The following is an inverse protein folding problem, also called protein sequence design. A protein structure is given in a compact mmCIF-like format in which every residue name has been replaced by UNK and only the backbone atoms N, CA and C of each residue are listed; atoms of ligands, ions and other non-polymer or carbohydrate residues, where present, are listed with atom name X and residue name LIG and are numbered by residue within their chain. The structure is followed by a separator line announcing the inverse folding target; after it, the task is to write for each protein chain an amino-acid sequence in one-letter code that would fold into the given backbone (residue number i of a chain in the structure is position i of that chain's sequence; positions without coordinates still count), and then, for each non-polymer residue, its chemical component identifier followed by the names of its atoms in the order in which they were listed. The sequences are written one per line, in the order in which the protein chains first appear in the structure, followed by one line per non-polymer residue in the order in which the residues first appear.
data_IF_888617672338
#
_entry.id   IF_888617672338
#
_cell.length_a   1.000
_cell.length_b   1.000
_cell.length_c   1.000
_cell.angle_alpha   90.00
_cell.angle_beta   90.00
_cell.angle_gamma   90.00
#
_symmetry.space_group_name_H-M   'P 1'
#
loop_
_entity.id
_entity.type
_entity.pdbx_description
1 polymer ?
#
# COMPACT_ATOMS: atom_id res chain seq x y z
N UNK A 1 5.36 4.08 27.50
CA UNK A 1 5.03 2.91 26.24
C UNK A 1 6.02 2.42 26.36
N UNK A 2 6.27 1.11 25.76
CA UNK A 2 7.89 0.46 25.25
C UNK A 2 8.24 0.83 24.04
N UNK A 3 9.40 1.35 24.13
CA UNK A 3 9.55 2.04 22.92
C UNK A 3 9.73 0.76 21.78
N UNK A 4 9.16 1.34 20.42
CA UNK A 4 9.45 0.63 19.32
C UNK A 4 10.29 1.38 18.15
N UNK A 5 10.92 0.62 17.24
CA UNK A 5 11.97 0.84 16.52
C UNK A 5 11.27 0.26 15.00
N UNK A 6 11.89 1.14 13.77
CA UNK A 6 11.88 0.58 12.90
C UNK A 6 13.33 0.42 11.97
N UNK A 7 14.36 -1.20 12.82
CA UNK A 7 15.45 -1.07 12.42
C UNK A 7 15.59 -1.10 11.07
N UNK A 8 15.52 -1.67 10.11
CA UNK A 8 15.40 -1.64 8.75
C UNK A 8 14.26 -1.96 7.96
N UNK A 9 14.23 -1.11 6.83
CA UNK A 9 13.06 -1.60 5.65
C UNK A 9 14.09 -1.47 4.38
N UNK A 10 12.97 -2.06 3.78
CA UNK A 10 13.28 -2.29 2.06
C UNK A 10 12.15 -3.12 1.12
N UNK A 11 12.06 -2.57 -0.05
CA UNK A 11 11.20 -3.09 -1.25
C UNK A 11 11.81 -3.60 -2.28
N UNK A 12 10.96 -4.53 -3.12
CA UNK A 12 11.20 -4.66 -4.31
C UNK A 12 11.01 -3.70 -5.04
N UNK A 13 11.43 -3.49 -6.61
CA UNK A 13 11.22 -2.83 -7.35
C UNK A 13 9.60 -3.55 -7.57
N UNK A 14 8.75 -2.72 -7.99
CA UNK A 14 7.27 -2.46 -8.68
C UNK A 14 6.88 -2.88 -10.22
N UNK A 15 6.50 -4.21 -10.14
CA UNK A 15 6.24 -5.20 -11.80
C UNK A 15 4.70 -4.42 -12.51
N UNK A 16 4.75 -4.36 -13.48
CA UNK A 16 3.77 -3.95 -14.38
C UNK A 16 2.94 -5.13 -14.11
N UNK A 17 1.21 -5.03 -14.73
CA UNK A 17 0.49 -6.36 -14.20
C UNK A 17 1.05 -7.18 -15.81
N UNK A 18 1.17 -8.30 -16.01
CA UNK A 18 1.85 -9.32 -16.89
C UNK A 18 2.99 -8.91 -17.32
N UNK A 19 4.01 -7.75 -16.40
CA UNK A 19 5.26 -7.50 -16.86
C UNK A 19 6.27 -8.35 -16.23
N UNK A 20 7.44 -7.51 -15.91
CA UNK A 20 8.74 -8.89 -15.40
C UNK A 20 8.50 -9.70 -13.95
N UNK A 21 7.56 -9.09 -13.45
CA UNK A 21 7.61 -9.93 -12.03
C UNK A 21 6.57 -10.96 -11.91
N UNK A 22 5.91 -11.17 -13.38
CA UNK A 22 4.56 -11.74 -13.47
C UNK A 22 4.61 -13.02 -12.89
N UNK A 23 6.13 -13.61 -13.14
CA UNK A 23 6.40 -15.30 -13.36
C UNK A 23 7.29 -15.65 -11.49
N UNK A 24 6.91 -14.44 -10.82
CA UNK A 24 7.83 -14.64 -9.49
C UNK A 24 6.66 -14.84 -8.51
N UNK A 25 6.37 -16.30 -8.09
CA UNK A 25 5.82 -16.43 -6.81
C UNK A 25 6.15 -15.29 -5.37
N UNK A 26 4.68 -14.71 -5.24
CA UNK A 26 4.50 -13.55 -4.12
C UNK A 26 5.53 -14.30 -3.00
N UNK A 27 5.38 -15.35 -2.58
CA UNK A 27 6.52 -15.71 -1.63
C UNK A 27 7.96 -15.64 -1.77
N UNK A 28 8.25 -15.72 -2.85
CA UNK A 28 9.67 -15.80 -3.54
C UNK A 28 9.72 -13.78 -3.16
N UNK A 29 9.63 -13.03 -3.77
CA UNK A 29 9.74 -11.66 -3.60
C UNK A 29 9.70 -11.34 -2.65
N UNK A 30 8.57 -11.76 -1.62
CA UNK A 30 8.59 -11.33 0.03
C UNK A 30 9.84 -12.09 0.70
N UNK A 31 10.56 -13.25 0.51
CA UNK A 31 11.44 -14.12 0.80
C UNK A 31 12.72 -12.76 0.74
N UNK A 32 12.87 -12.17 -0.80
CA UNK A 32 14.09 -11.42 -0.97
C UNK A 32 14.02 -10.27 -0.05
N UNK A 33 13.01 -9.21 -0.52
CA UNK A 33 13.04 -8.33 0.66
C UNK A 33 13.27 -8.58 2.53
N UNK A 34 13.22 -9.48 2.98
CA UNK A 34 13.05 -10.05 4.40
C UNK A 34 14.52 -10.08 4.15
N UNK A 35 14.94 -10.96 3.62
CA UNK A 35 16.48 -11.33 3.50
C UNK A 35 17.53 -10.05 3.79
N UNK A 36 17.29 -9.36 2.71
CA UNK A 36 17.63 -8.01 2.88
C UNK A 36 17.71 -7.10 4.17
N UNK A 37 16.02 -6.91 4.10
CA UNK A 37 15.85 -6.20 5.48
C UNK A 37 16.76 -6.80 7.24
N UNK A 38 16.68 -8.08 7.18
CA UNK A 38 17.24 -8.36 7.92
C UNK A 38 18.83 -8.47 7.96
N UNK A 39 19.37 -8.80 7.23
CA UNK A 39 20.71 -8.29 6.69
C UNK A 39 21.19 -6.69 7.09
N UNK A 40 20.71 -6.16 6.33
CA UNK A 40 20.52 -4.54 6.58
C UNK A 40 20.50 -3.85 7.80
N UNK A 41 19.52 -4.82 8.46
CA UNK A 41 19.67 -4.57 10.35
C UNK A 41 20.09 -4.90 10.95
N UNK A 42 21.37 -6.07 10.36
CA UNK A 42 22.15 -6.44 11.30
C UNK A 42 21.31 -7.61 12.57
N UNK A 43 20.09 -7.80 12.09
CA UNK A 43 19.33 -9.26 13.09
C UNK A 43 19.59 -10.60 12.23
N UNK A 44 20.15 -11.40 13.04
CA UNK A 44 20.46 -12.80 12.72
C UNK A 44 18.40 -13.36 12.71
N UNK A 45 18.59 -14.29 11.62
CA UNK A 45 17.46 -15.06 11.51
C UNK A 45 16.58 -15.73 12.85
N UNK A 46 17.69 -16.52 13.79
CA UNK A 46 17.79 -16.91 14.75
C UNK A 46 17.11 -16.05 15.95
N UNK A 47 16.85 -14.63 15.43
CA UNK A 47 16.43 -13.49 16.98
C UNK A 47 15.34 -13.00 16.55
N UNK A 48 14.50 -13.60 15.11
CA UNK A 48 13.15 -13.10 15.08
C UNK A 48 11.96 -14.00 16.06
N UNK A 49 11.43 -13.09 16.21
CA UNK A 49 10.02 -14.09 17.34
C UNK A 49 9.29 -14.17 16.04
N UNK A 50 8.77 -13.43 15.41
CA UNK A 50 7.81 -13.84 14.56
C UNK A 50 7.65 -12.87 13.36
N UNK A 51 7.13 -13.61 12.08
CA UNK A 51 7.16 -12.68 10.90
C UNK A 51 4.99 -12.46 10.81
N UNK A 52 4.84 -11.21 9.99
CA UNK A 52 3.66 -11.09 9.74
C UNK A 52 3.55 -10.49 8.27
N UNK A 53 2.79 -11.35 7.57
CA UNK A 53 3.51 -10.51 6.17
C UNK A 53 1.74 -10.62 4.98
N UNK A 54 1.42 -9.54 4.52
CA UNK A 54 0.54 -8.75 4.15
C UNK A 54 0.46 -9.81 2.46
N UNK A 55 -0.48 -10.79 2.44
CA UNK A 55 -0.93 -10.56 0.87
C UNK A 55 -2.23 -11.10 0.95
N UNK A 56 -3.34 -10.56 -0.08
CA UNK A 56 -4.98 -11.23 -0.53
C UNK A 56 -5.10 -11.90 -1.21
N UNK A 57 -4.55 -11.65 -2.16
CA UNK A 57 -4.80 -12.84 -3.53
C UNK A 57 -3.86 -14.28 -3.47
N UNK A 58 -4.20 -14.62 -2.27
CA UNK A 58 -3.75 -16.11 -1.79
C UNK A 58 -4.20 -17.14 -2.42
N UNK A 59 -5.11 -17.36 -3.52
CA UNK A 59 -5.69 -18.31 -4.41
C UNK A 59 -4.48 -19.49 -4.91
N UNK A 60 -4.40 -20.28 -4.82
CA UNK A 60 -3.47 -21.50 -5.27
C UNK A 60 -1.68 -20.93 -5.39
N UNK A 61 -1.52 -20.26 -4.05
CA UNK A 61 -0.39 -19.96 -3.53
C UNK A 61 0.07 -20.70 -2.67
N UNK A 62 -0.76 -22.02 -2.28
CA UNK A 62 -0.34 -22.95 -1.23
C UNK A 62 -0.74 -22.30 -0.15
N UNK A 63 -0.06 -22.80 0.87
CA UNK A 63 -0.70 -22.32 2.11
C UNK A 63 -0.02 -21.45 3.22
N UNK A 64 -0.10 -20.31 3.62
CA UNK A 64 0.25 -19.25 4.36
C UNK A 64 1.30 -18.50 3.44
N UNK A 65 1.05 -17.51 3.00
CA UNK A 65 2.15 -16.73 1.56
C UNK A 65 3.35 -16.61 3.33
N UNK A 66 2.91 -15.90 4.12
CA UNK A 66 3.91 -15.38 5.04
C UNK A 66 4.90 -16.43 5.66
N UNK A 67 4.05 -17.45 5.38
CA UNK A 67 5.14 -18.74 6.44
C UNK A 67 5.77 -19.29 5.10
N UNK A 68 5.70 -19.43 3.97
CA UNK A 68 6.57 -19.65 3.39
C UNK A 68 7.79 -18.63 2.74
N UNK A 69 7.37 -17.77 3.10
CA UNK A 69 8.00 -15.81 2.99
C UNK A 69 9.24 -16.63 4.05
N UNK A 70 8.91 -16.69 5.34
CA UNK A 70 10.21 -16.84 6.40
C UNK A 70 10.80 -18.01 6.38
N UNK A 71 10.26 -18.97 5.80
CA UNK A 71 10.97 -20.34 5.71
C UNK A 71 12.11 -19.93 4.93
N UNK A 72 11.37 -19.51 2.82
CA UNK A 72 12.56 -19.08 2.25
C UNK A 72 13.14 -17.81 2.51
N UNK A 73 13.18 -17.42 3.58
CA UNK A 73 13.94 -16.32 3.92
C UNK A 73 15.09 -16.30 4.93
N UNK A 74 15.38 -18.12 5.82
CA UNK A 74 15.88 -19.18 6.55
C UNK A 74 16.05 -18.62 7.79
N UNK A 75 14.27 -18.28 8.00
CA UNK A 75 13.80 -18.13 9.36
C UNK A 75 13.92 -19.12 10.17
N UNK A 76 13.87 -19.55 11.27
CA UNK A 76 13.78 -21.08 11.83
C UNK A 76 12.91 -21.28 11.54
N UNK A 77 12.48 -22.88 11.87
CA UNK A 77 11.00 -23.30 11.96
C UNK A 77 9.94 -23.37 12.64
N UNK A 78 11.11 -22.98 13.99
CA UNK A 78 10.06 -22.46 15.29
C UNK A 78 9.71 -21.35 15.33
N UNK A 79 10.03 -20.65 14.51
CA UNK A 79 9.45 -19.08 14.44
C UNK A 79 8.27 -19.02 13.60
N UNK A 80 7.00 -18.76 14.53
CA UNK A 80 5.38 -18.96 13.96
C UNK A 80 5.61 -17.59 12.80
N UNK A 81 4.56 -17.72 11.82
CA UNK A 81 4.24 -16.89 10.65
C UNK A 81 2.86 -16.80 10.22
N UNK A 82 2.28 -15.43 10.03
CA UNK A 82 0.93 -15.91 9.45
C UNK A 82 0.75 -14.86 8.63
N UNK A 83 0.00 -15.02 7.22
CA UNK A 83 -0.67 -14.23 6.92
C UNK A 83 -1.88 -12.86 6.91
N UNK A 84 -1.48 -11.76 6.72
CA UNK A 84 -2.37 -10.64 7.18
C UNK A 84 -3.22 -10.62 6.01
N UNK A 85 -4.58 -10.36 5.87
CA UNK A 85 -5.63 -10.18 5.00
C UNK A 85 -6.61 -9.04 5.36
N UNK A 86 -6.50 -7.60 4.87
CA UNK A 86 -7.00 -6.86 5.37
C UNK A 86 -6.87 -5.66 3.50
N UNK A 87 -7.19 -6.11 2.59
CA UNK A 87 -6.80 -5.98 1.38
C UNK A 87 -5.82 -4.76 1.52
N UNK A 88 -5.71 -3.74 0.33
CA UNK A 88 -4.80 -2.64 0.59
C UNK A 88 -4.19 -2.30 1.56
N UNK A 89 -4.36 -2.34 3.06
CA UNK A 89 -3.94 -2.23 4.24
C UNK A 89 -3.20 -3.19 5.06
N UNK A 90 -3.36 -4.52 4.34
CA UNK A 90 -2.89 -6.09 4.65
C UNK A 90 -1.03 -5.68 5.08
N UNK A 91 -0.45 -4.65 4.20
CA UNK A 91 0.87 -4.74 4.94
C UNK A 91 1.30 -3.67 5.61
N UNK A 92 0.60 -2.15 6.19
CA UNK A 92 0.82 -1.68 6.83
C UNK A 92 0.19 -2.38 8.36
N UNK A 93 -0.95 -3.08 7.98
CA UNK A 93 -1.83 -3.65 9.04
C UNK A 93 -0.46 -4.91 9.96
N UNK A 94 0.57 -5.36 9.36
CA UNK A 94 1.16 -6.59 9.65
C UNK A 94 2.32 -5.35 10.45
N UNK A 95 2.68 -4.67 10.39
CA UNK A 95 3.26 -3.73 11.14
C UNK A 95 2.37 -2.76 12.45
N UNK A 96 1.15 -2.93 12.51
CA UNK A 96 0.49 -2.52 13.52
C UNK A 96 0.25 -3.79 13.95
N UNK A 97 0.20 -5.03 14.09
CA UNK A 97 -0.19 -6.08 14.76
C UNK A 97 1.45 -6.42 15.59
N UNK A 98 2.67 -6.58 14.64
CA UNK A 98 3.88 -6.60 14.87
C UNK A 98 4.27 -5.49 16.28
N UNK A 99 3.60 -4.18 16.14
CA UNK A 99 4.17 -3.53 17.44
C UNK A 99 2.90 -3.65 18.47
N UNK A 100 1.97 -4.40 18.57
CA UNK A 100 1.09 -4.72 18.96
C UNK A 100 1.65 -6.34 20.09
N UNK A 101 2.31 -6.70 19.24
CA UNK A 101 2.99 -8.32 19.48
C UNK A 101 4.12 -7.82 20.58
N UNK A 102 5.30 -6.84 20.10
CA UNK A 102 6.26 -6.32 21.24
C UNK A 102 5.69 -5.33 22.21
N UNK A 103 4.70 -4.69 22.32
CA UNK A 103 4.34 -3.66 23.39
C UNK A 103 3.11 -5.28 24.15
N UNK A 104 2.69 -6.26 23.86
CA UNK A 104 2.28 -7.19 24.63
C UNK A 104 3.52 -8.00 25.41
N UNK A 105 4.49 -8.20 24.94
CA UNK A 105 5.64 -9.03 25.51
C UNK A 105 5.80 -10.29 24.73
N UNK A 106 4.92 -10.84 23.82
CA UNK A 106 5.05 -11.84 23.05
C UNK A 106 6.17 -11.71 22.28
N UNK A 107 6.76 -10.41 21.79
CA UNK A 107 7.70 -10.99 20.96
C UNK A 107 8.86 -9.32 21.57
N UNK A 108 10.12 -9.48 21.14
CA UNK A 108 11.03 -8.34 21.03
C UNK A 108 11.67 -8.19 19.28
N UNK A 109 11.70 -8.68 18.55
CA UNK A 109 12.12 -8.33 17.28
C UNK A 109 10.71 -9.53 15.96
N UNK A 110 10.37 -8.34 15.52
CA UNK A 110 9.44 -8.76 14.50
C UNK A 110 9.44 -8.50 13.39
N UNK A 111 9.32 -9.24 12.00
CA UNK A 111 9.93 -8.87 10.96
C UNK A 111 8.25 -8.77 10.15
N UNK A 112 7.90 -7.33 9.49
CA UNK A 112 6.89 -7.29 9.23
C UNK A 112 6.71 -6.58 7.83
N UNK A 113 5.44 -6.64 7.29
CA UNK A 113 5.29 -6.53 5.65
C UNK A 113 4.41 -6.97 4.89
N UNK A 114 4.70 -7.23 3.79
CA UNK A 114 3.76 -7.76 2.33
C UNK A 114 4.00 -7.88 0.82
N UNK A 115 3.58 -8.75 0.11
CA UNK A 115 4.07 -8.90 -0.80
C UNK A 115 2.29 -9.33 -1.84
N UNK A 116 2.75 -8.86 -3.26
CA UNK A 116 1.60 -9.55 -3.69
C UNK A 116 2.11 -9.67 -5.30
N UNK A 117 1.34 -10.85 -6.09
CA UNK A 117 1.57 -11.29 -7.19
C UNK A 117 0.38 -10.95 -7.91
N UNK A 118 -0.46 -9.83 -8.18
CA UNK A 118 -1.46 -9.61 -8.94
C UNK A 118 -1.50 -10.15 -10.19
N UNK A 119 -0.53 -10.35 -11.15
CA UNK A 119 -0.56 -10.85 -12.23
C UNK A 119 -0.69 -12.59 -12.88
N UNK A 120 -0.35 -13.05 -10.87
CA UNK A 120 -0.46 -14.46 -10.90
C UNK A 120 -2.02 -14.88 -10.38
N UNK A 121 -2.81 -13.81 -10.06
CA UNK A 121 -4.17 -14.25 -9.78
C UNK A 121 -4.84 -15.22 -10.61
N UNK A 122 -5.14 -16.50 -10.36
CA UNK A 122 -5.89 -17.49 -10.80
C UNK A 122 -7.54 -17.00 -11.27
N UNK A 123 -8.10 -17.77 -12.19
CA UNK A 123 -9.30 -17.41 -12.28
C UNK A 123 -9.67 -18.84 -11.91
N UNK A 124 -11.27 -19.32 -10.91
CA UNK A 124 -11.85 -19.46 -10.54
C UNK A 124 -12.94 -20.45 -10.98
N UNK A 125 -13.53 -21.50 -10.97
CA UNK A 125 -14.63 -22.08 -11.64
C UNK A 125 -15.19 -22.49 -10.19
N UNK A 126 -16.35 -22.03 -9.99
CA UNK A 126 -17.03 -22.20 -8.83
C UNK A 126 -18.01 -23.63 -8.90
N UNK A 127 -18.72 -24.02 -10.10
CA UNK A 127 -18.96 -24.99 -10.20
C UNK A 127 -18.28 -26.47 -10.48
N UNK A 128 -16.91 -25.79 -10.67
CA UNK A 128 -16.31 -27.22 -10.79
C UNK A 128 -16.23 -28.39 -10.04
N UNK A 129 -15.99 -28.06 -8.75
CA UNK A 129 -16.07 -28.95 -7.84
C UNK A 129 -17.21 -29.74 -7.93
N UNK A 130 -18.25 -29.66 -8.08
CA UNK A 130 -19.67 -30.85 -8.08
C UNK A 130 -20.00 -30.95 -9.73
N UNK A 131 -19.14 -31.06 -10.55
CA UNK A 131 -19.18 -31.94 -11.84
C UNK A 131 -19.61 -30.55 -12.79
N UNK A 132 -19.56 -29.51 -12.91
CA UNK A 132 -19.81 -28.45 -13.48
C UNK A 132 -20.68 -28.58 -15.02
N UNK A 133 -21.93 -29.24 -14.12
CA UNK A 133 -23.07 -30.65 -15.03
C UNK A 133 -23.44 -29.57 -16.47
N UNK A 134 -24.44 -29.56 -16.98
CA UNK A 134 -24.95 -28.91 -18.04
C UNK A 134 -25.13 -27.47 -18.38
N UNK A 135 -24.97 -26.68 -19.78
CA UNK A 135 -24.97 -25.66 -19.47
C UNK A 135 -23.30 -25.22 -18.95
N UNK A 136 -23.35 -23.63 -19.78
CA UNK A 136 -21.78 -22.77 -19.46
C UNK A 136 -21.54 -22.74 -18.25
N UNK A 137 -20.32 -22.44 -17.99
CA UNK A 137 -20.05 -22.10 -16.99
C UNK A 137 -18.72 -20.85 -16.81
N UNK A 138 -19.24 -19.63 -15.25
CA UNK A 138 -18.38 -18.71 -15.74
C UNK A 138 -16.89 -19.29 -14.88
N UNK A 139 -15.93 -18.47 -15.33
CA UNK A 139 -14.66 -18.02 -15.15
C UNK A 139 -14.99 -16.51 -14.01
N UNK A 140 -14.32 -17.13 -12.72
CA UNK A 140 -14.60 -15.76 -11.99
C UNK A 140 -12.87 -15.05 -11.68
N UNK A 141 -12.61 -13.81 -12.54
CA UNK A 141 -11.02 -13.39 -12.24
C UNK A 141 -11.23 -12.88 -10.54
N UNK A 142 -9.92 -13.94 -10.08
CA UNK A 142 -9.65 -13.93 -8.59
C UNK A 142 -9.37 -12.53 -8.01
N UNK A 143 -8.42 -12.22 -8.48
CA UNK A 143 -7.81 -10.35 -8.27
C UNK A 143 -8.94 -9.15 -8.68
N UNK A 144 -10.13 -9.45 -9.72
CA UNK A 144 -10.99 -8.37 -9.58
C UNK A 144 -11.77 -9.03 -8.35
N UNK A 145 -12.44 -9.96 -7.87
CA UNK A 145 -13.34 -10.70 -7.23
C UNK A 145 -12.78 -10.28 -5.73
N UNK A 146 -11.66 -10.38 -5.37
CA UNK A 146 -10.97 -10.84 -4.05
C UNK A 146 -10.51 -9.24 -3.79
N UNK A 147 -9.82 -8.87 -5.07
CA UNK A 147 -9.32 -7.27 -4.68
C UNK A 147 -9.64 -6.10 -4.83
N UNK A 148 -10.58 -6.26 -5.80
CA UNK A 148 -11.06 -4.95 -6.82
C UNK A 148 -12.34 -4.60 -6.32
N UNK A 149 -13.23 -5.70 -6.12
CA UNK A 149 -14.93 -5.40 -6.16
C UNK A 149 -15.62 -4.93 -4.55
N UNK A 150 -16.08 -4.07 -4.55
CA UNK A 150 -16.95 -3.51 -3.42
C UNK A 150 -18.43 -5.23 -3.01
N UNK A 151 -17.96 -5.69 -2.26
CA UNK A 151 -19.17 -6.73 -1.87
C UNK A 151 -19.90 -6.51 -1.43
N UNK A 152 -20.36 -5.07 -0.76
CA UNK A 152 -21.25 -5.02 -0.30
C UNK A 152 -22.59 -4.11 -1.21
N UNK A 153 -21.92 -3.56 -2.46
CA UNK A 153 -22.65 -2.35 -3.45
C UNK A 153 -22.55 -3.22 -4.62
N UNK A 154 -21.31 -4.23 -5.08
CA UNK A 154 -21.74 -5.13 -6.18
C UNK A 154 -21.16 -4.22 -7.19
N UNK A 155 -19.90 -3.75 -6.96
CA UNK A 155 -19.14 -2.77 -8.28
C UNK A 155 -17.78 -2.60 -7.80
N UNK A 156 -17.27 -1.92 -8.69
CA UNK A 156 -15.64 -2.02 -8.59
C UNK A 156 -15.54 -0.40 -8.20
N UNK A 157 -14.07 -0.91 -7.62
CA UNK A 157 -13.44 0.36 -6.34
C UNK A 157 -13.24 1.24 -7.17
N UNK A 158 -13.19 1.44 -8.44
CA UNK A 158 -13.16 2.79 -9.26
C UNK A 158 -14.44 3.78 -9.14
N UNK A 159 -15.50 2.89 -9.07
CA UNK A 159 -17.04 3.64 -8.74
C UNK A 159 -16.73 4.21 -7.14
N UNK A 160 -16.34 3.47 -6.41
CA UNK A 160 -16.12 4.39 -4.82
C UNK A 160 -15.44 5.56 -4.94
N UNK A 161 -14.49 5.64 -6.13
CA UNK A 161 -13.93 6.70 -6.97
C UNK A 161 -14.92 8.23 -7.29
N UNK A 162 -15.44 7.48 -7.62
CA UNK A 162 -16.83 8.12 -9.34
C UNK A 162 -17.65 8.78 -7.40
N UNK A 163 -17.89 7.98 -6.84
CA UNK A 163 -18.80 8.45 -5.56
C UNK A 163 -17.81 9.81 -4.47
N UNK A 164 -16.63 9.72 -4.45
CA UNK A 164 -15.76 10.65 -3.80
C UNK A 164 -15.81 11.88 -4.59
N UNK A 165 -16.01 11.61 -5.89
CA UNK A 165 -16.11 13.11 -7.00
C UNK A 165 -16.79 13.70 -6.70
N UNK A 166 -18.18 13.00 -6.82
CA UNK A 166 -19.76 13.43 -6.46
C UNK A 166 -19.68 14.09 -4.92
N UNK A 167 -19.31 13.99 -4.03
CA UNK A 167 -19.58 14.17 -2.87
C UNK A 167 -18.57 15.60 -2.35
N UNK A 168 -17.00 15.34 -3.03
CA UNK A 168 -16.49 16.10 -2.71
C UNK A 168 -16.03 17.24 -3.91
N UNK A 169 -16.83 17.57 -5.09
CA UNK A 169 -16.81 17.96 -6.39
C UNK A 169 -15.19 17.92 -6.92
N UNK A 170 -14.34 16.84 -7.05
CA UNK A 170 -13.46 16.57 -7.77
C UNK A 170 -13.49 16.23 -9.14
N UNK A 171 -13.37 17.60 -10.27
CA UNK A 171 -13.17 17.73 -11.62
C UNK A 171 -12.77 16.97 -12.31
N UNK A 172 -12.84 16.53 -13.26
CA UNK A 172 -11.47 15.75 -13.78
C UNK A 172 -10.07 15.92 -14.08
N UNK A 173 -10.01 17.64 -14.22
CA UNK A 173 -9.52 18.08 -14.91
C UNK A 173 -8.51 18.00 -13.20
N UNK A 174 -9.03 17.90 -12.18
CA UNK A 174 -7.76 18.41 -10.61
C UNK A 174 -7.10 16.81 -10.84
N UNK A 175 -8.03 15.53 -11.06
CA UNK A 175 -7.46 14.46 -11.04
C UNK A 175 -6.34 14.07 -12.15
N UNK A 176 -6.52 15.30 -13.42
CA UNK A 176 -5.48 14.79 -14.22
C UNK A 176 -4.41 15.46 -13.92
N UNK A 177 -4.63 16.90 -13.60
CA UNK A 177 -3.09 17.45 -12.52
C UNK A 177 -2.70 16.43 -11.68
N UNK A 178 -3.41 16.19 -10.58
CA UNK A 178 -2.81 15.05 -9.59
C UNK A 178 -1.85 13.89 -10.31
N UNK A 179 -2.79 12.73 -11.11
CA UNK A 179 -1.98 11.83 -11.64
C UNK A 179 -0.70 12.39 -12.54
N UNK A 180 -0.66 13.62 -13.32
CA UNK A 180 0.70 14.06 -14.04
C UNK A 180 1.74 14.50 -12.89
N UNK A 181 1.08 14.68 -11.67
CA UNK A 181 2.03 15.63 -10.68
C UNK A 181 2.84 14.33 -10.30
N UNK A 182 2.19 13.11 -10.01
CA UNK A 182 2.75 12.00 -9.28
C UNK A 182 3.69 11.41 -10.21
N UNK A 183 3.44 11.40 -12.08
CA UNK A 183 4.39 10.94 -12.61
C UNK A 183 5.35 11.46 -12.64
N UNK A 184 5.21 12.80 -12.77
CA UNK A 184 6.24 13.97 -12.63
C UNK A 184 7.38 13.55 -12.03
N UNK A 185 6.76 13.21 -10.77
CA UNK A 185 7.70 13.60 -9.27
C UNK A 185 8.65 11.78 -9.16
N UNK A 186 7.69 11.25 -9.66
CA UNK A 186 8.47 9.93 -9.87
C UNK A 186 9.29 10.03 -10.71
N UNK A 187 9.32 10.20 -12.00
CA UNK A 187 10.67 10.91 -13.33
C UNK A 187 11.41 11.13 -12.54
N UNK A 188 11.17 12.31 -11.75
CA UNK A 188 12.56 12.97 -11.42
C UNK A 188 12.99 12.40 -10.19
N UNK A 189 12.18 11.74 -9.66
CA UNK A 189 13.32 11.01 -8.38
C UNK A 189 13.82 9.56 -8.84
N UNK A 190 13.43 8.93 -10.16
CA UNK A 190 13.63 7.92 -10.29
C UNK A 190 15.20 8.31 -11.28
N UNK A 191 15.59 9.59 -12.14
CA UNK A 191 16.64 9.88 -12.38
C UNK A 191 17.63 10.61 -11.30
N UNK A 192 17.27 11.04 -10.14
CA UNK A 192 17.93 11.36 -9.62
C UNK A 192 18.41 10.16 -8.57
N UNK A 193 18.23 8.92 -8.46
CA UNK A 193 18.41 7.53 -7.49
C UNK A 193 17.67 8.35 -6.70
N UNK A 194 16.55 8.37 -6.13
CA UNK A 194 15.83 8.61 -4.56
C UNK A 194 15.28 7.07 -3.97
N UNK A 195 15.23 6.52 -5.29
CA UNK A 195 14.84 4.73 -4.64
C UNK A 195 15.70 3.86 -4.49
N UNK A 196 17.04 4.51 -4.69
CA UNK A 196 18.28 2.91 -4.69
C UNK A 196 18.51 2.52 -3.67
N UNK A 197 18.17 3.07 -2.93
CA UNK A 197 19.39 2.78 -1.21
C UNK A 197 17.78 1.36 -0.78
N UNK A 198 16.16 2.03 -0.96
CA UNK A 198 14.96 1.38 -0.66
C UNK A 198 14.96 -0.20 -1.21
N UNK A 199 15.53 -0.03 -2.73
CA UNK A 199 15.26 -1.22 -3.81
C UNK A 199 15.74 -2.24 -3.90
N UNK A 200 15.68 -3.82 -3.18
CA UNK A 200 16.18 -4.78 -3.59
C UNK A 200 16.25 -5.42 -5.05
N UNK A 201 16.70 -5.91 -5.53
CA UNK A 201 17.03 -6.65 -6.83
C UNK A 201 16.30 -8.30 -6.90
N UNK A 202 15.32 -8.16 -7.75
CA UNK A 202 14.77 -9.51 -8.16
C UNK A 202 15.46 -10.28 -8.81
N UNK A 203 15.90 -11.36 -9.19
CA UNK A 203 16.56 -12.02 -9.94
C UNK A 203 15.40 -12.40 -10.46
N UNK A 204 15.54 -11.87 -11.69
CA UNK A 204 14.04 -12.57 -12.61
C UNK A 204 14.76 -13.17 -14.04
N UNK A 205 14.05 -14.18 -14.93
CA UNK A 205 14.55 -14.82 -15.71
C UNK A 205 14.17 -14.65 -17.22
N UNK A 206 15.34 -14.02 -17.72
CA UNK A 206 14.74 -13.76 -18.95
C UNK A 206 15.43 -14.45 -20.09
N UNK A 207 14.93 -15.22 -20.67
CA UNK A 207 15.06 -16.15 -21.69
C UNK A 207 15.85 -17.57 -20.66
N UNK A 208 17.32 -17.38 -20.99
CA UNK A 208 17.68 -18.34 -20.33
C UNK A 208 18.84 -17.71 -19.66
N UNK A 209 18.90 -16.41 -18.83
CA UNK A 209 19.38 -15.71 -18.28
C UNK A 209 18.75 -15.13 -17.09
N UNK A 210 19.86 -14.92 -15.38
CA UNK A 210 18.87 -14.67 -14.31
C UNK A 210 19.41 -13.34 -14.69
N UNK A 211 18.55 -12.56 -14.72
CA UNK A 211 18.86 -11.18 -14.25
C UNK A 211 18.66 -10.10 -13.50
N UNK A 212 19.09 -9.28 -12.76
CA UNK A 212 18.45 -8.37 -12.01
C UNK A 212 16.87 -7.42 -11.75
N UNK A 213 15.86 -7.40 -11.59
CA UNK A 213 14.68 -6.36 -11.81
C UNK A 213 14.60 -5.17 -10.48
N UNK A 214 15.49 -4.49 -10.89
CA UNK A 214 15.82 -3.19 -9.66
C UNK A 214 15.13 -1.81 -9.81
N UNK A 215 14.49 -2.15 -10.79
CA UNK A 215 14.05 -0.53 -11.29
C UNK A 215 12.23 -0.28 -11.71
N UNK A 216 11.25 0.50 -10.78
CA UNK A 216 9.93 0.73 -11.13
C UNK A 216 9.78 0.84 -12.65
N UNK A 217 9.02 -0.52 -13.26
CA UNK A 217 8.77 -0.58 -14.51
C UNK A 217 7.69 0.36 -14.71
N UNK A 218 6.60 0.46 -14.25
CA UNK A 218 5.49 1.26 -14.23
C UNK A 218 5.52 2.64 -14.86
N UNK A 219 6.41 3.06 -14.15
CA UNK A 219 6.28 4.99 -14.15
C UNK A 219 6.39 5.02 -15.67
N UNK A 220 5.47 6.08 -16.20
CA UNK A 220 5.36 6.90 -17.68
C UNK A 220 6.45 7.79 -17.84
N UNK A 221 6.86 8.14 -18.36
CA UNK A 221 7.74 9.68 -18.55
C UNK A 221 6.73 10.75 -19.82
N UNK A 222 7.21 12.14 -19.42
CA UNK A 222 6.85 12.83 -19.85
C UNK A 222 4.89 13.33 -20.10
N UNK A 223 4.31 12.69 -18.67
CA UNK A 223 3.31 12.91 -18.96
C UNK A 223 2.85 14.26 -18.47
N UNK A 224 1.81 14.84 -18.99
CA UNK A 224 1.01 15.67 -18.92
C UNK A 224 -0.85 15.69 -18.55
N UNK A 225 -1.14 16.97 -17.71
CA UNK A 225 -2.93 16.65 -17.70
C UNK A 225 -3.34 16.94 -18.85
N UNK A 226 -2.94 17.66 -20.37
CA UNK A 226 -3.32 17.89 -21.47
C UNK A 226 -2.79 16.13 -22.12
N UNK A 227 -1.67 15.46 -21.85
CA UNK A 227 -1.31 14.18 -22.58
C UNK A 227 -2.26 12.98 -22.51
N UNK A 228 -3.57 13.01 -21.14
CA UNK A 228 -4.25 12.51 -20.53
C UNK A 228 -5.91 12.74 -20.96
N UNK A 229 -5.58 14.33 -21.07
CA UNK A 229 -6.78 14.26 -21.12
C UNK A 229 -8.56 14.12 -21.70
N UNK A 230 -7.96 13.43 -22.48
CA UNK A 230 -8.41 12.85 -23.75
C UNK A 230 -9.59 10.89 -23.33
N UNK A 231 -8.67 10.58 -22.39
CA UNK A 231 -8.72 9.19 -21.96
C UNK A 231 -10.67 8.58 -21.49
N UNK A 232 -11.52 8.26 -21.77
CA UNK A 232 -12.46 7.72 -21.12
C UNK A 232 -12.67 7.17 -20.00
N UNK A 233 -13.73 7.64 -19.78
CA UNK A 233 -13.87 7.78 -18.19
C UNK A 233 -13.84 5.62 -18.11
N UNK A 234 -13.23 5.37 -16.69
CA UNK A 234 -13.00 4.12 -16.82
C UNK A 234 -13.93 3.06 -16.42
N UNK A 235 -15.23 3.64 -15.17
CA UNK A 235 -15.92 2.96 -14.36
C UNK A 235 -16.97 3.63 -14.34
N UNK A 236 -18.09 3.10 -14.42
CA UNK A 236 -19.43 4.06 -13.75
C UNK A 236 -19.71 4.46 -13.15
N UNK A 237 -20.21 5.72 -13.09
CA UNK A 237 -20.91 6.36 -11.94
C UNK A 237 -21.86 5.36 -11.53
N UNK A 238 -22.04 5.37 -9.75
CA UNK A 238 -22.68 4.62 -9.01
C UNK A 238 -24.01 4.92 -9.03
N UNK A 239 -24.79 4.19 -8.89
CA UNK A 239 -26.31 4.19 -9.04
C UNK A 239 -26.51 4.73 -8.30
N UNK A 240 -27.41 5.81 -8.16
CA UNK A 240 -28.55 6.48 -7.19
C UNK A 240 -28.65 5.63 -6.40
N UNK A 241 -27.80 5.46 -5.29
CA UNK A 241 -28.27 4.62 -4.14
C UNK A 241 -29.59 4.48 -3.72
N UNK A 242 -30.43 3.93 -2.96
CA UNK A 242 -31.72 4.37 -2.53
C UNK A 242 -31.14 4.61 -0.90
N UNK A 243 -29.79 4.09 -0.69
CA UNK A 243 -29.48 5.13 0.67
C UNK A 243 -28.53 5.81 0.39
N UNK A 244 -28.58 7.33 1.32
CA UNK A 244 -27.71 8.22 0.47
C UNK A 244 -26.14 7.49 1.15
N UNK A 245 -25.38 8.67 0.41
CA UNK A 245 -23.95 7.94 1.47
C UNK A 245 -23.98 8.82 2.70
N UNK A 246 -23.38 7.80 3.66
CA UNK A 246 -23.51 8.72 4.98
C UNK A 246 -22.10 8.83 5.31
N UNK A 247 -21.56 9.91 5.48
CA UNK A 247 -19.94 10.12 6.34
C UNK A 247 -20.80 10.78 7.54
N UNK A 248 -20.81 9.69 8.45
CA UNK A 248 -21.02 9.54 9.98
C UNK A 248 -19.68 9.79 10.72
N UNK A 249 -18.50 9.18 10.28
CA UNK A 249 -17.82 9.24 10.82
C UNK A 249 -16.64 10.47 11.47
N UNK A 250 -16.49 11.35 10.21
CA UNK A 250 -16.78 13.07 10.25
C UNK A 250 -17.10 13.35 9.92
N UNK A 251 -17.30 14.95 10.05
CA UNK A 251 -18.34 16.10 8.98
C UNK A 251 -17.14 16.24 7.74
N UNK A 252 -17.48 16.29 6.49
CA UNK A 252 -17.03 16.64 5.22
C UNK A 252 -16.88 18.66 5.97
N UNK A 253 -15.32 18.62 4.95
CA UNK A 253 -14.98 20.08 5.17
C UNK A 253 -14.87 20.47 4.20
N UNK A 254 -14.02 19.68 3.29
CA UNK A 254 -13.33 19.66 1.71
C UNK A 254 -14.66 19.73 0.63
N UNK A 255 -15.41 19.36 0.89
CA UNK A 255 -16.48 19.59 0.27
C UNK A 255 -16.91 20.80 -0.91
N UNK A 256 -17.00 20.26 -2.11
CA UNK A 256 -17.23 21.73 -3.52
C UNK A 256 -18.22 21.28 -4.26
N UNK A 257 -18.66 21.79 -5.27
CA UNK A 257 -19.91 21.61 -6.32
C UNK A 257 -18.71 21.44 -7.26
N UNK A 258 -19.10 20.47 -8.26
CA UNK A 258 -18.53 20.14 -9.63
C UNK A 258 -18.99 20.79 -10.50
N UNK A 259 -18.67 21.56 -11.74
CA UNK A 259 -20.06 21.29 -13.14
C UNK A 259 -20.05 20.02 -13.63
N UNK A 260 -18.59 18.70 -13.75
CA UNK A 260 -19.48 17.64 -14.33
C UNK A 260 -20.09 16.45 -13.40
N UNK A 261 -20.58 16.86 -12.39
CA UNK A 261 -21.15 15.82 -11.24
C UNK A 261 -22.01 14.80 -12.25
N UNK A 262 -21.90 13.89 -11.58
CA UNK A 262 -22.74 12.54 -12.76
C UNK A 262 -22.20 11.85 -14.01
N UNK A 263 -20.50 12.10 -13.76
CA UNK A 263 -20.07 12.53 -15.34
C UNK A 263 -18.76 11.07 -15.00
N UNK A 264 -18.56 10.16 -15.67
CA UNK A 264 -16.87 9.72 -15.48
C UNK A 264 -15.88 10.40 -15.16
N UNK A 265 -15.13 10.50 -14.47
CA UNK A 265 -13.88 10.86 -14.31
C UNK A 265 -12.79 10.48 -13.84
N UNK A 266 -13.43 9.34 -13.52
CA UNK A 266 -11.91 8.48 -12.88
C UNK A 266 -11.25 7.51 -13.94
N UNK A 267 -10.46 7.75 -14.80
CA UNK A 267 -9.50 6.72 -16.24
C UNK A 267 -8.26 6.01 -15.71
N UNK A 268 -7.92 5.24 -16.34
CA UNK A 268 -6.90 4.41 -16.30
C UNK A 268 -5.53 5.11 -15.78
N UNK A 269 -5.18 6.61 -16.34
CA UNK A 269 -4.25 7.43 -16.01
C UNK A 269 -4.61 7.78 -14.65
N UNK A 270 -5.44 8.35 -13.93
CA UNK A 270 -6.05 8.79 -12.74
C UNK A 270 -6.18 7.90 -11.67
N UNK A 271 -5.48 6.31 -11.98
CA UNK A 271 -6.39 5.41 -10.81
C UNK A 271 -4.65 4.62 -10.81
N UNK A 272 -4.37 4.55 -9.70
CA UNK A 272 -3.18 3.60 -9.32
C UNK A 272 -3.40 2.16 -10.25
N UNK A 273 -2.34 1.73 -10.80
CA UNK A 273 -2.83 0.33 -11.23
C UNK A 273 -2.09 -1.03 -10.81
N UNK A 274 -2.54 -2.27 -11.59
CA UNK A 274 -2.21 -3.82 -10.81
C UNK A 274 -0.70 -3.72 -10.93
N UNK A 275 0.09 -4.17 -10.04
CA UNK A 275 1.62 -4.45 -10.20
C UNK A 275 1.54 -5.53 -9.02
N UNK A 276 2.68 -5.78 -9.32
CA UNK A 276 3.32 -6.94 -8.45
C UNK A 276 4.88 -6.24 -7.85
N UNK A 277 5.29 -7.18 -6.22
CA UNK A 277 6.00 -6.16 -5.81
C UNK A 277 5.80 -6.85 -4.14
N UNK A 278 6.55 -6.56 -3.24
CA UNK A 278 6.73 -6.91 -1.63
C UNK A 278 8.03 -5.75 -0.96
N UNK A 279 7.42 -5.44 0.09
CA UNK A 279 8.11 -4.55 0.89
C UNK A 279 8.33 -5.44 2.37
N UNK A 280 9.33 -5.43 3.16
CA UNK A 280 9.83 -5.38 4.40
C UNK A 280 10.03 -4.83 5.32
N UNK A 281 10.13 -4.63 6.72
CA UNK A 281 10.01 -3.34 7.86
C UNK A 281 10.68 -4.86 8.99
N UNK A 282 11.68 -4.37 9.62
CA UNK A 282 12.32 -4.79 10.97
C UNK A 282 11.63 -4.13 12.04
N UNK A 283 10.65 -4.91 12.80
CA UNK A 283 10.63 -3.98 14.03
C UNK A 283 11.34 -5.08 15.48
N UNK A 284 11.53 -4.01 16.25
CA UNK A 284 12.13 -4.15 17.77
C UNK A 284 11.69 -3.31 18.77
N UNK A 285 11.89 -3.98 19.53
CA UNK A 285 12.10 -3.64 20.87
C UNK A 285 13.22 -2.04 21.36
N UNK A 286 13.01 -1.43 22.22
CA UNK A 286 14.30 -0.57 22.80
C UNK A 286 14.85 -1.55 23.69
N UNK A 287 14.74 -2.73 23.99
CA UNK A 287 15.40 -3.92 24.89
C UNK A 287 16.19 -4.74 23.85
N UNK A 288 15.65 -4.79 22.61
CA UNK A 288 16.25 -5.69 21.65
C UNK A 288 17.34 -4.62 21.18
N UNK A 289 17.06 -3.78 20.46
CA UNK A 289 17.96 -2.62 20.49
C UNK A 289 18.92 -2.74 21.13
N UNK A 290 18.67 -2.56 22.49
CA UNK A 290 20.47 -2.14 23.53
C UNK A 290 20.76 -3.45 23.18
N UNK A 291 19.78 -4.64 23.21
CA UNK A 291 20.92 -6.19 24.05
C UNK A 291 21.69 -6.80 22.36
N UNK A 292 21.20 -6.27 20.95
CA UNK A 292 22.04 -6.42 20.09
C UNK A 292 22.69 -5.44 19.24
N UNK A 293 22.59 -4.33 20.25
CA UNK A 293 23.27 -3.11 19.64
C UNK A 293 22.51 -2.80 18.26
N UNK A 294 21.91 -3.02 17.91
CA UNK A 294 20.95 -2.25 16.59
C UNK A 294 20.96 -0.88 16.09
N UNK A 295 21.23 -0.40 14.85
CA UNK A 295 21.13 0.69 14.41
C UNK A 295 19.53 1.22 14.05
N UNK A 296 18.81 1.55 14.71
CA UNK A 296 17.45 2.06 14.14
C UNK A 296 17.29 2.94 13.43
N UNK A 297 16.52 3.04 11.92
CA UNK A 297 15.92 4.14 11.22
C UNK A 297 14.98 5.40 11.38
N UNK A 298 14.21 4.83 12.73
CA UNK A 298 12.98 5.39 13.31
C UNK A 298 12.02 4.93 14.21
N UNK A 299 11.64 5.72 15.08
CA UNK A 299 10.59 4.86 16.08
C UNK A 299 9.67 5.30 15.11
N UNK A 300 8.36 4.03 15.74
CA UNK A 300 7.31 3.87 15.27
C UNK A 300 6.34 4.66 16.47
N UNK A 301 5.92 5.91 16.45
CA UNK A 301 5.16 6.80 17.54
C UNK A 301 4.01 6.44 17.75
N UNK A 302 2.76 6.03 16.52
CA UNK A 302 1.47 6.39 16.57
C UNK A 302 0.80 5.25 15.16
N UNK A 303 -0.09 5.01 15.61
CA UNK A 303 -0.75 4.42 14.59
C UNK A 303 -1.94 4.69 14.86
N UNK A 304 -3.31 4.25 13.43
CA UNK A 304 -4.37 4.31 13.50
C UNK A 304 -5.33 3.68 12.36
N UNK A 305 -6.44 3.19 12.76
CA UNK A 305 -6.75 2.54 11.97
C UNK A 305 -8.30 3.35 12.06
N UNK A 306 -9.57 3.25 11.45
CA UNK A 306 -11.11 3.70 11.19
C UNK A 306 -11.90 3.41 9.75
N UNK A 307 -12.97 2.91 10.34
CA UNK A 307 -13.99 2.73 9.23
C UNK A 307 -14.41 3.82 8.72
N UNK A 308 -15.37 3.70 7.15
CA UNK A 308 -16.13 5.07 6.63
C UNK A 308 -17.16 3.89 5.90
N UNK A 309 -18.15 4.46 5.34
CA UNK A 309 -19.27 3.77 4.51
C UNK A 309 -18.08 3.06 3.57
N UNK A 310 -18.73 1.90 2.86
CA UNK A 310 -17.99 1.16 1.99
C UNK A 310 -17.84 2.08 0.33
N UNK A 311 -18.88 2.85 -0.10
CA UNK A 311 -19.26 3.62 -0.94
C UNK A 311 -18.58 4.83 -1.01
N UNK A 312 -17.64 4.89 -0.01
CA UNK A 312 -16.57 6.31 -0.31
C UNK A 312 -15.15 5.57 0.56
N UNK A 313 -15.58 4.50 0.30
CA UNK A 313 -13.46 3.55 1.08
C UNK A 313 -12.34 4.62 0.85
N UNK A 314 -12.43 5.32 -0.05
CA UNK A 314 -11.26 6.21 -0.28
C UNK A 314 -10.93 7.20 0.56
N UNK A 315 -11.83 7.37 1.59
CA UNK A 315 -11.68 8.90 2.73
C UNK A 315 -11.55 8.24 4.03
N UNK A 316 -11.22 6.96 3.76
CA UNK A 316 -11.18 6.12 5.18
C UNK A 316 -9.51 6.43 6.11
N UNK A 317 -8.66 7.09 4.86
CA UNK A 317 -7.15 7.61 5.62
C UNK A 317 -7.75 8.84 6.56
N UNK A 318 -8.68 9.82 6.35
CA UNK A 318 -8.78 10.88 7.20
C UNK A 318 -9.05 10.14 8.56
N UNK A 319 -10.37 9.50 8.94
CA UNK A 319 -10.00 8.94 10.65
C UNK A 319 -8.91 8.07 10.99
N UNK A 320 -8.13 6.85 9.71
CA UNK A 320 -6.91 6.67 10.48
C UNK A 320 -5.92 7.79 10.86
N UNK A 321 -5.62 8.60 9.81
CA UNK A 321 -4.79 9.62 10.12
C UNK A 321 -4.82 10.76 11.92
N UNK A 322 -6.19 10.93 11.61
CA UNK A 322 -6.61 11.66 13.14
C UNK A 322 -6.20 10.40 14.06
N UNK A 323 -6.76 9.42 14.63
CA UNK A 323 -6.14 8.48 15.04
C UNK A 323 -4.75 8.33 15.39
N UNK A 324 -3.91 8.07 14.36
CA UNK A 324 -2.72 8.02 14.49
C UNK A 324 -2.20 8.91 14.98
N UNK A 325 -2.15 9.90 14.73
CA UNK A 325 -1.84 11.30 14.97
C UNK A 325 -2.09 11.51 16.31
N UNK A 326 -3.65 11.23 16.89
CA UNK A 326 -3.86 11.43 18.40
C UNK A 326 -2.79 10.46 19.35
N UNK A 327 -2.69 9.02 18.71
CA UNK A 327 -2.00 8.35 19.39
C UNK A 327 -0.16 9.01 19.59
N UNK A 328 0.12 9.69 18.78
CA UNK A 328 1.48 9.72 18.94
C UNK A 328 1.44 11.43 19.42
N UNK A 329 0.25 11.91 20.05
CA UNK A 329 0.27 13.10 20.42
C UNK A 329 1.29 14.36 19.30
N UNK A 330 0.70 14.37 18.19
CA UNK A 330 0.83 15.25 17.11
C UNK A 330 0.16 15.78 16.34
N UNK A 331 0.29 16.97 15.76
CA UNK A 331 -0.88 17.60 14.95
C UNK A 331 -0.34 17.47 13.13
N UNK A 332 -0.99 17.59 12.26
CA UNK A 332 -0.78 17.47 10.60
C UNK A 332 0.18 18.60 10.80
N UNK A 333 0.74 19.83 11.42
CA UNK A 333 1.70 20.63 11.65
C UNK A 333 2.43 20.40 11.82
N UNK A 334 2.93 19.27 13.01
CA UNK A 334 3.94 18.55 13.01
C UNK A 334 4.67 17.56 12.17
N UNK A 335 4.21 16.99 11.15
CA UNK A 335 4.88 16.38 9.92
C UNK A 335 5.28 16.76 8.90
N UNK A 336 6.60 16.51 8.81
CA UNK A 336 7.52 16.99 7.51
C UNK A 336 7.02 16.51 6.29
N UNK A 337 6.81 14.88 6.53
CA UNK A 337 6.66 14.12 4.99
C UNK A 337 5.37 12.89 5.27
N UNK A 338 4.82 13.32 4.26
CA UNK A 338 3.44 12.17 4.03
C UNK A 338 3.51 11.32 2.84
N UNK A 339 3.52 9.78 3.25
CA UNK A 339 3.14 8.88 2.00
C UNK A 339 1.47 8.53 1.87
N UNK A 340 0.88 9.08 1.22
CA UNK A 340 -0.73 8.87 1.10
C UNK A 340 -0.84 8.05 0.14
N UNK A 341 -0.69 6.66 0.07
CA UNK A 341 -1.94 5.76 -0.83
C UNK A 341 -2.58 6.52 -2.32
N UNK A 342 -1.94 6.73 -3.83
CA UNK A 342 -2.43 7.35 -4.46
C UNK A 342 -3.40 5.89 -5.18
N UNK A 343 -4.52 5.39 -4.35
CA UNK A 343 -5.18 4.31 -5.34
C UNK A 343 -6.58 5.08 -6.11
N UNK A 344 -6.95 5.70 -5.86
CA UNK A 344 -7.42 7.22 -7.59
C UNK A 344 -7.12 8.62 -6.59
N UNK A 345 -6.85 9.15 -7.46
CA UNK A 345 -6.44 10.66 -7.44
C UNK A 345 -7.76 11.22 -7.35
N UNK A 346 -8.98 10.83 -7.20
CA UNK A 346 -10.31 11.57 -6.57
C UNK A 346 -10.10 11.46 -5.42
N UNK A 347 -10.05 10.00 -4.75
CA UNK A 347 -9.60 9.54 -2.74
C UNK A 347 -8.27 10.30 -2.60
N UNK A 348 -7.00 10.83 -2.97
CA UNK A 348 -5.89 11.46 -2.79
C UNK A 348 -6.58 13.02 -2.33
N UNK A 349 -7.40 13.25 -3.53
CA UNK A 349 -7.65 14.87 -3.64
C UNK A 349 -8.56 15.33 -2.44
N UNK A 350 -9.38 14.65 -2.18
CA UNK A 350 -10.53 14.65 -0.94
C UNK A 350 -9.89 14.33 0.41
N UNK A 351 -8.90 13.56 0.42
CA UNK A 351 -8.14 12.96 1.74
C UNK A 351 -7.36 14.13 1.97
N UNK A 352 -6.51 14.87 0.90
CA UNK A 352 -5.85 16.20 1.19
C UNK A 352 -6.60 17.33 2.05
N UNK A 353 -7.45 17.37 1.31
CA UNK A 353 -8.84 18.89 1.46
C UNK A 353 -8.90 18.41 2.97
N UNK A 354 -9.72 17.13 3.50
CA UNK A 354 -10.06 16.80 4.74
C UNK A 354 -9.04 17.12 5.56
N UNK A 355 -7.71 16.55 5.48
CA UNK A 355 -6.60 16.46 6.91
C UNK A 355 -5.56 17.99 6.27
N UNK A 356 -6.12 18.91 5.23
CA UNK A 356 -5.37 19.64 5.43
C UNK A 356 -3.86 19.78 4.83
N UNK A 357 -3.79 18.83 3.96
CA UNK A 357 -2.21 18.74 4.08
C UNK A 357 -1.53 19.73 3.02
N UNK A 358 -0.01 20.21 3.39
CA UNK A 358 0.42 20.87 2.27
C UNK A 358 0.97 19.41 1.59
N UNK A 359 0.56 19.92 -0.05
CA UNK A 359 0.91 18.93 -1.01
C UNK A 359 2.43 19.27 -1.67
N UNK A 360 3.53 20.20 -0.79
CA UNK A 360 4.72 19.74 -0.86
C UNK A 360 5.25 18.95 -0.08
N UNK A 361 4.84 18.72 0.67
CA UNK A 361 4.83 17.52 1.72
C UNK A 361 4.59 15.88 1.39
N UNK A 362 3.53 16.07 0.33
CA UNK A 362 2.83 14.57 0.37
C UNK A 362 3.67 13.95 -0.71
N UNK A 363 3.86 12.82 -1.09
CA UNK A 363 4.26 11.81 -2.20
C UNK A 363 5.69 12.72 -2.77
N UNK A 364 6.89 13.44 -2.66
CA UNK A 364 7.50 14.03 -2.85
C UNK A 364 7.95 13.00 -4.16
N UNK A 365 8.42 12.11 -4.37
CA UNK A 365 9.16 10.83 -5.22
C UNK A 365 7.80 10.65 -5.96
N UNK A 366 6.53 10.81 -6.00
CA UNK A 366 5.68 10.19 -6.41
C UNK A 366 5.15 9.00 -5.69
N UNK A 367 3.58 8.70 -5.96
CA UNK A 367 3.17 8.04 -5.36
C UNK A 367 2.19 6.50 -6.05
N UNK A 368 1.20 5.54 -6.02
CA UNK A 368 0.69 4.65 -6.71
C UNK A 368 0.60 4.66 -8.12
N UNK A 369 0.12 5.85 -8.21
CA UNK A 369 -0.70 6.22 -9.44
C UNK A 369 0.19 6.08 -10.46
N UNK A 370 1.82 6.23 -10.16
CA UNK A 370 2.90 6.58 -10.77
C UNK A 370 4.11 5.23 -11.07
N UNK A 371 3.93 4.79 -9.77
CA UNK A 371 4.47 3.60 -9.30
C UNK A 371 4.46 2.21 -8.75
N UNK A 372 2.45 1.89 -9.11
CA UNK A 372 1.91 0.73 -8.52
C UNK A 372 1.07 0.73 -7.65
N UNK A 373 0.37 -0.29 -7.54
CA UNK A 373 -0.38 -0.95 -6.17
C UNK A 373 -0.21 -1.80 -5.93
N UNK A 374 0.34 -2.94 -5.57
CA UNK A 374 0.65 -4.08 -5.25
C UNK A 374 -0.27 -4.15 -3.90
N UNK A 375 -1.55 -4.78 -4.10
CA UNK A 375 -2.21 -4.28 -2.90
C UNK A 375 -1.88 -4.82 -1.72
N UNK A 376 -1.42 -6.31 -1.37
CA UNK A 376 -0.89 -6.71 -0.39
C UNK A 376 0.26 -6.17 0.76
N UNK A 377 1.04 -5.82 -0.32
CA UNK A 377 2.47 -4.91 0.06
C UNK A 377 2.17 -3.49 -0.21
N UNK A 378 1.33 -2.89 -0.36
CA UNK A 378 1.64 -1.43 -0.66
C UNK A 378 1.13 -0.36 0.95
N UNK A 379 0.74 -1.39 1.85
CA UNK A 379 0.94 -0.39 3.41
C UNK A 379 2.38 -0.71 4.05
N UNK A 380 3.31 -1.58 3.52
CA UNK A 380 4.44 -1.18 3.88
C UNK A 380 5.59 -0.84 2.80
N UNK A 381 5.39 -0.77 1.38
CA UNK A 381 5.85 0.00 0.38
C UNK A 381 5.81 1.72 0.74
N UNK A 382 4.85 1.80 1.09
CA UNK A 382 4.47 3.01 1.73
C UNK A 382 5.36 3.96 2.55
N UNK A 383 5.40 2.92 3.72
CA UNK A 383 6.62 3.37 5.16
C UNK A 383 7.81 3.49 4.97
N UNK A 384 7.79 2.14 4.00
CA UNK A 384 9.84 2.25 3.30
C UNK A 384 10.33 3.38 3.32
N UNK A 385 9.36 3.82 1.75
CA UNK A 385 9.69 5.04 0.39
C UNK A 385 10.03 6.30 1.55
N UNK A 386 8.65 6.37 2.83
CA UNK A 386 8.29 7.72 3.39
C UNK A 386 9.80 7.45 4.58
N UNK A 387 10.42 6.02 5.24
CA UNK A 387 11.40 6.44 5.96
C UNK A 387 13.00 6.59 5.41
N UNK A 388 12.95 6.09 4.00
CA UNK A 388 13.70 6.72 3.42
C UNK A 388 14.30 7.60 2.64
N UNK A 389 13.16 8.42 2.62
CA UNK A 389 13.29 9.68 1.59
C UNK A 389 13.63 10.50 3.34
N UNK A 390 12.77 10.09 4.40
CA UNK A 390 12.99 10.98 5.80
C UNK A 390 14.64 10.70 6.19
N UNK A 391 15.13 9.65 5.52
CA UNK A 391 16.67 9.50 6.14
C UNK A 391 18.06 10.79 4.92
N UNK A 392 16.89 10.85 4.02
CA UNK A 392 17.95 11.72 2.88
C UNK A 392 17.76 13.07 3.03
N UNK A 393 16.89 13.83 3.98
CA UNK A 393 16.93 14.98 4.71
C UNK A 393 16.99 15.54 5.87
N UNK A 394 17.90 16.63 5.88
CA UNK A 394 17.99 17.20 7.65
C UNK A 394 16.44 17.67 8.10
N UNK A 395 15.51 18.25 7.35
CA UNK A 395 14.88 18.96 7.72
C UNK A 395 13.14 18.05 7.92
N UNK A 396 13.46 16.66 7.43
CA UNK A 396 12.50 15.81 8.35
C UNK A 396 12.41 15.00 9.40
N UNK A 397 11.87 15.34 10.13
CA UNK A 397 11.76 13.98 11.69
C UNK A 397 10.57 13.34 11.84
N UNK A 398 9.41 14.09 11.24
CA UNK A 398 8.48 13.50 11.75
C UNK A 398 7.28 12.67 10.37
N UNK A 399 7.00 11.36 10.06
CA UNK A 399 6.35 11.25 8.96
C UNK A 399 5.20 10.39 9.32
N UNK A 400 4.12 10.84 8.59
CA UNK A 400 2.65 10.14 7.83
C UNK A 400 2.50 9.21 7.05
N UNK A 401 2.39 7.53 7.02
CA UNK A 401 2.05 6.98 5.74
C UNK A 401 0.50 6.61 6.21
N UNK A 402 -0.12 6.65 5.23
CA UNK A 402 -2.07 6.48 5.09
C UNK A 402 -2.22 5.91 4.18
N UNK A 403 -3.21 4.76 4.17
CA UNK A 403 -3.92 4.49 2.80
C UNK A 403 -5.20 4.07 3.28
N UNK A 404 -6.25 3.91 2.18
CA UNK A 404 -7.26 3.48 1.84
C UNK A 404 -7.40 2.37 2.07
N UNK A 405 -8.96 1.48 1.97
CA UNK A 405 -8.58 0.06 2.33
C UNK A 405 -10.19 -0.48 1.78
N UNK A 406 -10.42 -1.19 0.49
CA UNK A 406 -11.49 -1.87 -0.03
C UNK A 406 -12.92 -1.90 1.26
N UNK A 407 -13.64 -1.97 0.78
CA UNK A 407 -14.77 -2.44 2.33
C UNK A 407 -15.06 -0.85 2.76
N UNK A 408 -14.25 0.13 3.07
CA UNK A 408 -14.81 1.67 3.55
C UNK A 408 -13.90 1.31 5.22
N UNK A 409 -12.56 1.09 4.94
CA UNK A 409 -11.54 1.50 5.88
C UNK A 409 -10.24 2.30 5.45
N UNK A 410 -9.36 2.67 6.64
CA UNK A 410 -8.33 3.22 6.86
C UNK A 410 -7.40 2.68 8.02
N UNK A 411 -5.81 2.99 7.29
CA UNK A 411 -4.85 2.74 8.73
C UNK A 411 -3.85 3.93 8.16
N UNK A 412 -3.32 3.91 8.92
CA UNK A 412 -2.33 5.04 8.96
C UNK A 412 -0.91 4.76 10.64
N UNK A 413 0.24 5.14 10.20
CA UNK A 413 1.35 4.71 10.81
C UNK A 413 1.93 6.63 11.21
N UNK A 414 2.63 6.80 12.28
CA UNK A 414 3.60 8.05 12.21
C UNK A 414 4.33 7.49 13.17
N UNK A 415 5.99 8.00 12.30
CA UNK A 415 7.38 7.31 12.56
C UNK A 415 8.09 8.95 12.87
N UNK A 416 9.07 8.86 13.42
CA UNK A 416 9.68 9.64 13.84
C UNK A 416 11.54 9.07 13.77
N UNK A 417 12.06 10.33 12.99
CA UNK A 417 13.35 9.99 12.68
C UNK A 417 14.58 9.74 13.72
N UNK A 418 15.52 8.80 13.79
CA UNK A 418 16.03 8.36 15.20
C UNK A 418 17.33 8.83 14.88
#
# INVERSE_FOLDING_TARGET
MKDLYVVNCCRTAIGSFGGSLKNTPAAEMGAVVVKEALKRANVAPENVDELMFGCILTSAQGQNVARQVSIKAGIPYSVPAYTVGMVCGSGMKSVIEGARSILAGDSDIVVCGGTENMSAAPFASMDARWGARMGDKKLVDTMIKDGLWDAYNNYHMGTTAENINDIWGITRREQDEFAAASQQKTEAAQAAGRFDDEIVPVMIKVKKEMVPFAKDEYPKAGVTADSIAKLKGAFPVGPESPNPVVVNTFEPTGCQDAPDKGTQRVTAANASGINDGAAAIVLASGEAVKKYGLKPMAKLIGWGQGGVDPKIMGVGPVVASRNAMKKAGVTIDDIDLIEANEAFAAQSIAVARELHFDMSKVNVNGGAIALGHPVGASGARIIVTLIHEMMKREDAKKGLATLCIGGGMGTAVVVEKV
#
